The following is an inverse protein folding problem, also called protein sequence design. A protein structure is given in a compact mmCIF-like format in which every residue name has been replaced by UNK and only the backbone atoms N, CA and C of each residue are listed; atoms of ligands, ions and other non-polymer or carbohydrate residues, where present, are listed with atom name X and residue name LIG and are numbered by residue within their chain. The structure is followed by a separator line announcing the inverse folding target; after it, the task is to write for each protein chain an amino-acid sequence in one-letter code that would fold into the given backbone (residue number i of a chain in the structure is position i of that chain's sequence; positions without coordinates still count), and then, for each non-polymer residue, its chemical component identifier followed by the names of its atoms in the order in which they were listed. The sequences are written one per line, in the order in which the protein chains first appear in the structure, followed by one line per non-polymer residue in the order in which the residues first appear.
data_IF_788943300038
#
_entry.id   IF_788943300038
#
_cell.length_a   1.000
_cell.length_b   1.000
_cell.length_c   1.000
_cell.angle_alpha   90.00
_cell.angle_beta   90.00
_cell.angle_gamma   90.00
#
_symmetry.space_group_name_H-M   'P 1'
#
loop_
_entity.id
_entity.type
_entity.pdbx_description
1 polymer ?
#
# COMPACT_ATOMS: atom_id res chain seq x y z
N UNK A 1 -19.96 3.36 -18.16
CA UNK A 1 -19.28 4.52 -16.83
C UNK A 1 -20.09 4.21 -15.53
N UNK A 2 -20.59 4.10 -15.13
CA UNK A 2 -21.83 4.37 -14.04
C UNK A 2 -22.21 2.71 -13.32
N UNK A 3 -22.22 1.98 -14.14
CA UNK A 3 -22.59 0.79 -13.80
C UNK A 3 -20.74 0.53 -13.38
N UNK A 4 -19.53 0.26 -13.68
CA UNK A 4 -18.47 -0.23 -13.83
C UNK A 4 -17.96 0.72 -12.50
N UNK A 5 -18.11 2.23 -11.94
CA UNK A 5 -17.70 2.37 -11.23
C UNK A 5 -18.47 1.71 -9.78
N UNK A 6 -20.05 1.68 -9.51
CA UNK A 6 -20.81 0.96 -8.85
C UNK A 6 -20.34 -0.44 -8.60
N UNK A 7 -19.91 -1.51 -9.74
CA UNK A 7 -19.58 -2.80 -9.70
C UNK A 7 -18.04 -2.58 -8.41
N UNK A 8 -17.11 -1.66 -9.06
CA UNK A 8 -16.08 -1.90 -8.32
C UNK A 8 -16.27 -1.12 -6.67
N UNK A 9 -17.01 -0.18 -6.37
CA UNK A 9 -17.71 0.32 -5.12
C UNK A 9 -18.53 -0.93 -4.75
N UNK A 10 -19.15 -1.90 -5.05
CA UNK A 10 -19.59 -2.78 -4.68
C UNK A 10 -18.39 -4.41 -3.80
N UNK A 11 -17.47 -4.28 -4.87
CA UNK A 11 -16.62 -5.03 -4.62
C UNK A 11 -15.48 -4.92 -3.52
N UNK A 12 -15.12 -4.10 -3.57
CA UNK A 12 -14.64 -3.06 -2.18
C UNK A 12 -15.52 -3.62 -0.94
N UNK A 13 -16.46 -3.15 -0.84
CA UNK A 13 -17.72 -3.99 0.12
C UNK A 13 -17.76 -5.39 0.18
N UNK A 14 -17.08 -5.93 -0.78
CA UNK A 14 -16.61 -7.38 -0.48
C UNK A 14 -18.09 -7.80 -1.36
N UNK A 15 -19.45 -7.31 -1.96
CA UNK A 15 -20.52 -7.69 -2.41
C UNK A 15 -20.70 -8.16 -3.82
N UNK A 16 -19.52 -8.98 -3.23
CA UNK A 16 -19.07 -9.83 -4.73
C UNK A 16 -20.04 -10.18 -6.33
N UNK A 17 -20.87 -11.12 -5.75
CA UNK A 17 -22.40 -11.02 -6.42
C UNK A 17 -22.95 -9.90 -7.58
N UNK A 18 -23.72 -8.99 -6.73
CA UNK A 18 -23.90 -8.04 -6.55
C UNK A 18 -23.41 -6.88 -7.39
N UNK A 19 -21.44 -6.71 -7.40
CA UNK A 19 -20.81 -6.21 -8.41
C UNK A 19 -20.30 -7.14 -10.00
N UNK A 20 -20.65 -8.32 -9.80
CA UNK A 20 -20.44 -9.21 -10.89
C UNK A 20 -21.82 -9.07 -11.99
N UNK A 21 -23.44 -8.72 -11.23
CA UNK A 21 -24.35 -8.25 -12.25
C UNK A 21 -24.37 -7.32 -12.98
N UNK A 22 -23.82 -6.28 -11.79
CA UNK A 22 -23.33 -4.86 -12.39
C UNK A 22 -22.37 -4.77 -13.41
N UNK A 23 -21.25 -5.53 -13.59
CA UNK A 23 -20.20 -5.98 -14.44
C UNK A 23 -20.94 -6.41 -15.69
N UNK A 24 -21.92 -7.45 -15.73
CA UNK A 24 -22.63 -8.23 -16.80
C UNK A 24 -23.68 -6.67 -17.91
N UNK A 25 -24.31 -6.27 -16.73
CA UNK A 25 -25.00 -4.89 -17.46
C UNK A 25 -24.62 -3.83 -18.52
N UNK A 26 -22.71 -3.71 -17.92
CA UNK A 26 -21.79 -3.15 -18.11
C UNK A 26 -20.86 -3.52 -19.58
N UNK A 27 -20.65 -4.88 -19.61
CA UNK A 27 -20.29 -5.51 -20.65
C UNK A 27 -21.59 -5.31 -22.15
N UNK A 28 -22.91 -6.26 -21.67
CA UNK A 28 -23.90 -6.51 -22.24
C UNK A 28 -24.04 -5.01 -23.24
N UNK A 29 -24.01 -3.59 -22.64
CA UNK A 29 -24.01 -2.24 -22.96
C UNK A 29 -23.11 -1.38 -23.81
N UNK A 30 -22.04 -2.37 -24.26
CA UNK A 30 -20.90 -1.75 -24.98
C UNK A 30 -19.83 -1.41 -24.38
N UNK A 31 -19.38 -1.46 -23.18
CA UNK A 31 -18.81 -1.33 -21.98
C UNK A 31 -17.07 -1.59 -22.86
N UNK A 32 -16.14 -0.51 -22.21
CA UNK A 32 -15.14 -0.61 -22.79
C UNK A 32 -14.11 -0.67 -21.43
N UNK A 33 -12.91 -1.32 -21.77
CA UNK A 33 -11.90 -1.82 -20.62
C UNK A 33 -11.27 -2.62 -20.49
N UNK A 34 -9.65 -2.96 -20.01
CA UNK A 34 -8.87 -4.12 -19.32
C UNK A 34 -9.93 -4.81 -18.44
N UNK A 35 -10.43 -4.87 -17.73
CA UNK A 35 -11.70 -5.23 -16.64
C UNK A 35 -12.69 -6.39 -17.67
N UNK A 36 -13.14 -5.55 -18.38
CA UNK A 36 -14.26 -6.47 -19.62
C UNK A 36 -13.17 -7.72 -20.42
N UNK A 37 -12.16 -7.21 -21.14
CA UNK A 37 -11.56 -8.59 -21.44
C UNK A 37 -10.76 -9.66 -20.49
N UNK A 38 -10.54 -9.26 -19.11
CA UNK A 38 -10.27 -9.83 -18.43
C UNK A 38 -11.68 -10.64 -17.79
N UNK A 39 -12.62 -10.46 -17.87
CA UNK A 39 -14.15 -10.65 -17.10
C UNK A 39 -14.61 -11.80 -17.88
N UNK A 40 -14.64 -11.40 -19.37
CA UNK A 40 -14.69 -12.56 -20.47
C UNK A 40 -13.96 -13.79 -20.87
N UNK A 41 -12.45 -13.50 -20.20
CA UNK A 41 -11.62 -14.25 -20.36
C UNK A 41 -11.37 -15.29 -19.03
N UNK A 42 -11.86 -14.93 -17.68
CA UNK A 42 -12.07 -15.50 -16.44
C UNK A 42 -13.47 -15.25 -15.32
N UNK A 43 -14.43 -15.72 -15.79
CA UNK A 43 -15.63 -15.83 -15.32
C UNK A 43 -15.42 -15.04 -12.97
N UNK A 44 -14.59 -16.11 -13.14
CA UNK A 44 -14.44 -16.52 -11.55
C UNK A 44 -13.10 -16.50 -11.38
N UNK A 45 -12.67 -15.50 -11.61
CA UNK A 45 -11.02 -15.23 -12.18
C UNK A 45 -10.94 -14.22 -10.27
N UNK A 46 -11.54 -14.80 -9.52
CA UNK A 46 -11.33 -14.12 -8.39
C UNK A 46 -11.00 -16.08 -7.15
N UNK A 47 -11.81 -16.68 -8.00
CA UNK A 47 -11.26 -18.39 -7.60
C UNK A 47 -9.85 -18.69 -7.87
N UNK A 48 -10.07 -18.39 -9.57
CA UNK A 48 -8.56 -18.83 -9.90
C UNK A 48 -7.13 -17.98 -9.72
N UNK A 49 -7.64 -16.84 -9.88
CA UNK A 49 -6.26 -15.70 -9.28
C UNK A 49 -6.28 -16.02 -7.50
N UNK A 50 -6.99 -16.28 -6.56
CA UNK A 50 -6.83 -16.76 -5.01
C UNK A 50 -5.85 -17.83 -5.20
N UNK A 51 -6.19 -18.86 -6.44
CA UNK A 51 -5.14 -19.70 -6.55
C UNK A 51 -3.95 -19.85 -7.24
N UNK A 52 -3.77 -19.20 -8.12
CA UNK A 52 -2.09 -18.59 -8.58
C UNK A 52 -1.25 -18.08 -7.13
N UNK A 53 -0.96 -19.51 -6.28
CA UNK A 53 0.15 -19.12 -5.10
C UNK A 53 0.81 -18.07 -5.10
N UNK A 54 0.31 -17.15 -4.69
CA UNK A 54 1.56 -16.12 -3.90
C UNK A 54 2.86 -16.85 -3.65
N UNK A 55 3.56 -16.23 -5.06
CA UNK A 55 4.77 -17.10 -4.75
C UNK A 55 6.03 -16.55 -3.48
N UNK A 56 5.10 -15.33 -2.68
CA UNK A 56 5.54 -14.81 -1.48
C UNK A 56 5.34 -14.82 -0.34
N UNK A 57 6.04 -14.83 0.39
CA UNK A 57 5.57 -15.04 2.20
C UNK A 57 5.72 -13.25 2.50
N UNK A 58 4.43 -12.83 2.79
CA UNK A 58 4.67 -10.68 3.54
C UNK A 58 4.94 -11.23 5.17
N UNK A 59 6.45 -10.91 5.72
CA UNK A 59 6.33 -10.55 6.94
C UNK A 59 6.75 -9.60 7.23
N UNK A 60 6.62 -9.14 8.75
CA UNK A 60 6.98 -7.66 9.54
C UNK A 60 8.15 -6.89 8.92
N UNK A 61 8.58 -6.29 8.87
CA UNK A 61 10.19 -5.97 8.61
C UNK A 61 10.47 -5.94 9.95
N UNK A 62 11.91 -6.08 10.35
CA UNK A 62 12.09 -5.61 11.78
C UNK A 62 12.68 -4.09 11.66
N UNK A 63 12.79 -3.05 10.89
CA UNK A 63 12.29 -1.76 11.27
C UNK A 63 11.16 -1.41 11.40
N UNK A 64 9.98 -2.22 11.39
CA UNK A 64 8.61 -1.62 11.60
C UNK A 64 8.28 -1.33 13.01
N UNK A 65 7.68 0.00 13.02
CA UNK A 65 7.34 0.57 14.79
C UNK A 65 5.87 0.31 14.74
N UNK A 66 5.10 0.39 16.25
CA UNK A 66 4.38 -0.01 16.70
C UNK A 66 3.30 1.43 16.42
N UNK A 67 4.15 2.57 15.68
CA UNK A 67 3.62 3.98 14.97
C UNK A 67 3.40 3.74 13.95
N UNK A 68 2.91 4.93 13.08
CA UNK A 68 3.13 5.27 11.72
C UNK A 68 4.42 5.20 10.86
N UNK A 69 4.37 4.38 10.19
CA UNK A 69 5.55 4.06 9.19
C UNK A 69 5.14 4.67 7.93
N UNK A 70 5.71 5.89 7.11
CA UNK A 70 5.29 5.74 5.37
C UNK A 70 6.49 6.15 4.75
N UNK A 71 5.83 6.06 3.44
CA UNK A 71 7.08 6.50 2.28
C UNK A 71 8.39 5.66 2.45
N UNK A 72 8.71 4.34 2.23
CA UNK A 72 9.49 3.98 2.01
C UNK A 72 10.69 4.36 0.09
N UNK A 73 11.97 5.02 0.34
CA UNK A 73 12.18 5.02 -0.71
C UNK A 73 13.63 4.18 -0.78
N UNK A 74 14.38 3.62 -1.55
CA UNK A 74 15.41 2.92 -1.69
C UNK A 74 16.73 4.32 -2.24
N UNK A 75 17.16 4.15 -1.32
CA UNK A 75 18.36 5.26 -1.10
C UNK A 75 19.98 4.15 -1.46
N UNK A 76 20.88 5.03 -2.51
CA UNK A 76 21.68 4.53 -2.90
C UNK A 76 21.49 2.77 -3.28
N UNK A 77 22.88 1.96 -3.52
CA UNK A 77 23.03 0.61 -3.27
C UNK A 77 21.87 -0.22 -1.89
N UNK A 78 22.15 0.14 -0.97
CA UNK A 78 22.22 -0.65 0.18
C UNK A 78 21.59 -0.02 1.22
N UNK A 79 20.55 1.26 1.39
CA UNK A 79 20.18 1.53 2.19
C UNK A 79 18.38 1.75 1.61
N UNK A 80 17.28 2.28 2.62
CA UNK A 80 16.14 2.87 2.64
C UNK A 80 15.83 4.09 3.58
N UNK A 81 15.54 4.96 2.65
CA UNK A 81 14.84 5.85 3.94
C UNK A 81 13.46 6.12 3.96
N UNK A 82 12.98 6.50 4.83
CA UNK A 82 11.65 6.29 5.57
C UNK A 82 11.26 6.90 6.56
N UNK A 83 9.91 7.85 6.54
CA UNK A 83 9.18 8.79 7.22
C UNK A 83 8.83 7.68 8.43
N UNK A 84 9.02 8.31 9.49
CA UNK A 84 7.97 7.41 11.04
C UNK A 84 8.27 8.63 11.66
N UNK A 85 7.09 8.36 12.94
CA UNK A 85 6.72 8.94 14.17
C UNK A 85 7.20 8.33 15.73
N UNK A 86 8.11 7.14 15.21
CA UNK A 86 8.68 6.34 16.15
C UNK A 86 10.40 6.70 16.32
N UNK A 87 10.21 7.20 17.92
CA UNK A 87 11.38 8.20 17.64
C UNK A 87 11.43 9.59 17.27
N UNK A 88 10.73 9.91 16.97
CA UNK A 88 10.65 11.35 16.15
C UNK A 88 10.95 12.41 17.11
N UNK A 89 11.66 13.87 16.69
CA UNK A 89 11.94 14.56 17.49
C UNK A 89 11.39 15.48 17.25
N UNK A 90 9.78 15.61 16.45
CA UNK A 90 9.10 16.28 16.62
C UNK A 90 7.98 16.90 17.81
N UNK A 91 7.79 17.70 18.11
CA UNK A 91 7.22 18.20 19.52
C UNK A 91 5.24 18.37 19.26
N UNK A 92 5.54 18.20 18.03
CA UNK A 92 3.47 18.70 17.81
C UNK A 92 3.30 17.04 17.64
N UNK A 93 1.74 17.04 17.82
CA UNK A 93 0.95 15.76 17.35
C UNK A 93 0.27 16.05 16.24
N UNK A 94 0.00 15.19 15.29
CA UNK A 94 -0.86 15.03 14.08
C UNK A 94 -2.13 14.43 14.80
N UNK A 95 -3.06 15.50 14.09
CA UNK A 95 -4.48 15.45 14.72
C UNK A 95 -5.42 14.54 13.94
N UNK A 96 -4.77 13.56 12.81
CA UNK A 96 -5.51 12.69 12.30
C UNK A 96 -4.74 11.08 13.18
N UNK A 97 -3.76 11.05 13.51
CA UNK A 97 -3.28 10.01 13.74
C UNK A 97 -3.21 9.78 15.64
N UNK A 98 -2.87 10.77 16.29
CA UNK A 98 -2.77 11.48 17.29
C UNK A 98 -1.01 11.03 17.91
N UNK A 99 -0.35 10.48 17.07
CA UNK A 99 0.88 10.40 17.07
C UNK A 99 1.81 11.55 16.42
N UNK A 100 3.26 11.61 17.28
CA UNK A 100 4.41 12.82 16.35
C UNK A 100 4.51 12.97 15.35
N UNK A 101 4.76 14.22 15.06
CA UNK A 101 5.01 14.74 13.72
C UNK A 101 6.14 13.99 13.24
N UNK A 102 6.40 13.58 11.90
CA UNK A 102 7.26 12.09 11.37
C UNK A 102 8.42 12.80 10.82
N UNK A 103 9.34 11.61 11.52
CA UNK A 103 11.09 12.46 11.03
C UNK A 103 11.29 11.37 10.26
N UNK A 104 12.83 11.93 9.25
CA UNK A 104 13.09 10.61 8.25
C UNK A 104 14.51 9.88 9.35
N UNK A 105 14.27 9.07 8.73
CA UNK A 105 15.08 7.73 9.02
C UNK A 105 15.79 7.25 7.74
N UNK A 106 16.93 6.46 8.22
CA UNK A 106 17.56 5.51 7.23
C UNK A 106 18.24 4.42 7.96
N UNK A 107 17.74 3.49 6.98
CA UNK A 107 18.33 1.86 7.75
C UNK A 107 19.03 1.42 6.72
N UNK A 108 19.64 0.17 6.77
CA UNK A 108 20.63 -0.48 5.54
C UNK A 108 19.92 -1.72 5.18
N UNK A 109 19.80 -2.18 4.22
CA UNK A 109 19.28 -2.96 3.38
C UNK A 109 20.54 -3.79 2.63
N UNK A 110 20.12 -5.31 2.79
CA UNK A 110 21.06 -6.91 2.52
C UNK A 110 20.68 -6.54 1.28
N UNK A 111 21.04 -7.98 0.68
CA UNK A 111 20.79 -8.72 -0.55
C UNK A 111 19.79 -8.88 -1.02
N UNK A 112 19.01 -9.84 0.34
CA UNK A 112 17.75 -10.25 0.74
C UNK A 112 16.63 -9.02 0.73
N UNK A 113 17.20 -8.12 0.96
CA UNK A 113 16.12 -6.55 0.88
C UNK A 113 15.89 -6.70 2.68
N UNK A 114 16.23 -7.45 3.67
CA UNK A 114 15.95 -7.04 5.40
C UNK A 114 16.70 -6.07 5.55
N UNK A 115 15.63 -4.96 6.30
CA UNK A 115 16.33 -4.09 6.64
C UNK A 115 16.73 -4.13 8.23
N UNK A 116 17.99 -3.25 8.46
CA UNK A 116 18.13 -3.18 9.44
C UNK A 116 19.08 -2.05 10.10
N UNK A 117 19.53 -1.40 11.69
CA UNK A 117 19.84 -0.43 11.84
C UNK A 117 19.27 0.98 11.46
N UNK A 118 17.88 1.58 11.79
CA UNK A 118 17.44 2.45 11.82
C UNK A 118 17.78 3.56 12.66
N UNK A 119 18.52 4.54 11.91
CA UNK A 119 18.32 5.82 12.66
C UNK A 119 18.34 6.61 12.10
N UNK A 120 17.74 7.89 12.97
CA UNK A 120 17.55 9.27 11.87
C UNK A 120 18.58 9.94 10.62
N UNK A 121 17.61 10.35 9.70
CA UNK A 121 18.76 10.45 8.61
C UNK A 121 19.23 11.92 9.22
N UNK A 122 20.98 11.86 8.72
CA UNK A 122 21.40 13.19 9.20
C UNK A 122 21.62 14.29 7.97
N UNK A 123 21.82 15.46 9.11
CA UNK A 123 21.74 17.11 8.60
C UNK A 123 20.33 17.17 9.06
N UNK A 124 19.95 18.66 8.79
CA UNK A 124 19.15 19.54 9.35
C UNK A 124 17.59 19.43 8.73
N UNK A 125 17.23 17.92 8.41
CA UNK A 125 16.58 17.83 7.73
C UNK A 125 15.07 17.48 8.39
N UNK A 126 15.35 17.04 9.40
CA UNK A 126 14.19 16.42 10.29
C UNK A 126 14.22 17.69 11.18
N UNK A 127 12.64 18.43 10.97
CA UNK A 127 12.33 19.43 11.83
C UNK A 127 11.22 18.98 13.04
N UNK A 128 10.55 20.44 13.17
CA UNK A 128 9.47 19.68 14.50
C UNK A 128 8.08 20.55 13.34
N UNK A 129 8.30 20.11 12.25
CA UNK A 129 7.19 19.70 11.03
C UNK A 129 7.22 18.52 10.67
N UNK A 130 6.11 17.84 10.05
CA UNK A 130 6.30 16.47 9.36
C UNK A 130 6.96 16.65 7.88
N UNK A 131 8.11 15.57 7.55
CA UNK A 131 8.95 15.36 6.86
C UNK A 131 7.93 14.22 5.69
#
# INVERSE_FOLDING_TARGET
KYYYRAAQSLKSLGKHDKSRELLETYTAKGGTGFVIKTYDEDIDYLKSTVFKSRQFVIEMSPISSGTSDFGPAFYMKDKLVYASAANATGLNVDQWTQEPYLDLFIANRDEEGLLSNPKPLGGDVNTQYHE
#
